data_IF_337111545413
#
_entry.id   IF_337111545413
#
_cell.length_a   1.000
_cell.length_b   1.000
_cell.length_c   1.000
_cell.angle_alpha   90.00
_cell.angle_beta   90.00
_cell.angle_gamma   90.00
#
_symmetry.space_group_name_H-M   'P 1'
#
loop_
_entity.id
_entity.type
_entity.pdbx_description
1 polymer ?
#
# COMPACT_ATOMS: atom_id res chain seq x y z
N UNK A 1 30.09 -17.62 21.81
CA UNK A 1 28.48 -18.14 22.45
C UNK A 1 27.98 -16.61 22.17
N UNK A 2 28.78 -15.06 22.56
CA UNK A 2 27.75 -13.81 22.46
C UNK A 2 27.48 -13.67 20.57
N UNK A 3 28.45 -13.88 20.29
CA UNK A 3 28.33 -13.18 18.65
C UNK A 3 27.52 -14.12 17.63
N UNK A 4 27.37 -15.29 17.71
CA UNK A 4 25.97 -15.62 17.22
C UNK A 4 24.25 -15.13 17.58
N UNK A 5 24.23 -15.05 18.62
CA UNK A 5 22.80 -14.46 19.47
C UNK A 5 23.29 -12.96 18.96
N UNK A 6 24.22 -12.04 18.73
CA UNK A 6 23.99 -11.09 18.19
C UNK A 6 23.47 -10.58 16.87
N UNK A 7 24.12 -11.73 16.26
CA UNK A 7 24.01 -11.62 14.58
C UNK A 7 22.40 -11.98 14.59
N UNK A 8 22.15 -12.99 14.81
CA UNK A 8 20.74 -13.29 15.00
C UNK A 8 19.90 -12.42 15.25
N UNK A 9 20.13 -11.60 16.40
CA UNK A 9 18.78 -10.63 17.06
C UNK A 9 19.52 -9.38 15.48
N UNK A 10 20.53 -8.88 15.61
CA UNK A 10 20.55 -7.99 13.99
C UNK A 10 20.22 -8.40 12.97
N UNK A 11 20.00 -9.53 12.31
CA UNK A 11 19.50 -10.13 11.38
C UNK A 11 17.73 -9.95 11.39
N UNK A 12 16.95 -10.44 12.46
CA UNK A 12 15.83 -10.58 12.59
C UNK A 12 15.38 -8.80 12.99
N UNK A 13 16.04 -8.21 13.27
CA UNK A 13 16.17 -6.93 13.59
C UNK A 13 15.68 -6.18 12.21
N UNK A 14 16.83 -6.22 11.35
CA UNK A 14 17.24 -5.86 9.97
C UNK A 14 16.02 -6.53 8.97
N UNK A 15 15.50 -7.54 9.38
CA UNK A 15 14.29 -8.61 8.29
C UNK A 15 13.21 -7.64 8.73
N UNK A 16 12.64 -7.68 9.96
CA UNK A 16 11.78 -7.00 10.96
C UNK A 16 11.40 -5.32 9.85
N UNK A 17 12.65 -4.64 9.34
CA UNK A 17 12.41 -3.38 9.33
C UNK A 17 12.30 -3.38 7.91
N UNK A 18 12.67 -4.54 7.10
CA UNK A 18 12.68 -4.16 5.52
C UNK A 18 11.03 -4.81 5.37
N UNK A 19 10.46 -5.84 5.86
CA UNK A 19 9.55 -6.14 5.59
C UNK A 19 8.27 -5.54 6.49
N UNK A 20 8.46 -4.47 7.30
CA UNK A 20 7.13 -3.56 7.37
C UNK A 20 7.62 -2.46 6.90
N UNK A 21 8.45 -2.20 6.28
CA UNK A 21 9.14 -1.11 5.31
C UNK A 21 8.38 -1.49 4.16
N UNK A 22 8.62 -2.41 3.83
CA UNK A 22 7.97 -2.75 2.14
C UNK A 22 6.01 -3.10 2.24
N UNK A 23 5.44 -3.61 3.68
CA UNK A 23 4.34 -3.80 3.55
C UNK A 23 3.83 -2.09 3.82
N UNK A 24 4.24 -1.43 4.54
CA UNK A 24 3.61 -0.09 4.73
C UNK A 24 3.88 0.54 3.75
N UNK A 25 4.67 0.39 2.55
CA UNK A 25 4.53 1.49 1.39
C UNK A 25 3.24 0.73 0.34
N UNK A 26 3.36 -0.38 0.39
CA UNK A 26 2.48 -1.58 -0.62
C UNK A 26 1.09 -0.67 0.10
N UNK A 27 0.93 -1.12 1.35
CA UNK A 27 -0.77 -0.23 2.65
C UNK A 27 -0.72 1.55 1.51
N UNK A 28 0.28 2.02 1.67
CA UNK A 28 0.21 3.45 1.88
C UNK A 28 -0.47 3.44 0.09
N UNK A 29 0.65 2.85 -0.62
CA UNK A 29 -0.14 3.07 -2.10
C UNK A 29 -1.03 2.80 -2.47
N UNK A 30 -1.94 1.80 -1.98
CA UNK A 30 -3.09 1.17 -2.20
C UNK A 30 -4.28 2.10 -1.56
N UNK A 31 -3.99 2.85 -0.37
CA UNK A 31 -4.68 4.04 0.22
C UNK A 31 -4.87 4.71 -0.37
N UNK A 32 -3.95 5.46 -1.22
CA UNK A 32 -4.05 6.78 -1.59
C UNK A 32 -4.38 6.76 -3.06
N UNK A 33 -4.72 5.39 -3.74
CA UNK A 33 -4.93 4.92 -4.69
C UNK A 33 -6.93 5.20 -4.37
N UNK A 34 -7.18 4.55 -3.29
CA UNK A 34 -8.50 4.62 -3.08
C UNK A 34 -9.17 6.01 -2.83
N UNK A 35 -7.87 6.60 -1.89
CA UNK A 35 -8.62 8.08 -1.54
C UNK A 35 -8.76 8.74 -2.91
N UNK A 36 -7.84 8.95 -3.71
CA UNK A 36 -7.63 9.90 -5.25
C UNK A 36 -9.32 9.29 -5.76
N UNK A 37 -9.46 8.02 -5.95
CA UNK A 37 -10.76 7.70 -6.33
C UNK A 37 -11.77 7.94 -5.82
N UNK A 38 -11.89 8.07 -4.80
CA UNK A 38 -13.08 8.68 -3.75
C UNK A 38 -13.31 10.58 -4.04
N UNK A 39 -12.16 10.88 -4.10
CA UNK A 39 -12.20 12.10 -4.66
C UNK A 39 -12.30 12.23 -6.06
N UNK A 40 -12.22 11.70 -6.74
CA UNK A 40 -12.85 11.52 -8.08
C UNK A 40 -14.40 11.16 -7.95
N UNK A 41 -14.83 10.21 -7.44
CA UNK A 41 -16.18 10.09 -7.69
C UNK A 41 -17.17 10.64 -6.84
N UNK A 42 -16.79 11.33 -5.73
CA UNK A 42 -17.97 12.61 -5.33
C UNK A 42 -17.58 14.06 -6.44
N UNK A 43 -16.58 14.21 -7.14
CA UNK A 43 -16.31 14.91 -7.96
C UNK A 43 -17.06 15.12 -8.95
N UNK A 44 -17.72 13.66 -9.49
CA UNK A 44 -18.71 13.88 -10.52
C UNK A 44 -17.75 12.87 -11.47
N UNK A 45 -16.84 12.23 -11.75
CA UNK A 45 -15.93 11.95 -12.78
C UNK A 45 -16.38 10.76 -13.07
N UNK A 46 -16.30 10.36 -14.70
CA UNK A 46 -16.86 9.00 -14.95
C UNK A 46 -15.96 7.87 -14.36
N UNK A 47 -16.16 6.96 -14.33
CA UNK A 47 -15.80 5.69 -13.38
C UNK A 47 -14.95 5.23 -14.86
N UNK A 48 -15.24 4.98 -15.87
CA UNK A 48 -13.88 4.54 -17.20
C UNK A 48 -12.60 5.32 -16.80
N UNK A 49 -13.20 6.76 -16.56
CA UNK A 49 -11.87 7.75 -16.09
C UNK A 49 -10.58 7.33 -14.81
N UNK A 50 -12.06 7.25 -13.65
CA UNK A 50 -11.18 6.82 -12.81
C UNK A 50 -10.49 5.35 -12.75
N UNK A 51 -11.01 4.51 -13.73
CA UNK A 51 -10.25 3.21 -13.76
C UNK A 51 -8.54 3.27 -14.03
N UNK A 52 -8.97 4.33 -15.38
CA UNK A 52 -8.15 4.63 -15.99
C UNK A 52 -6.56 5.00 -15.25
N UNK A 53 -7.17 6.37 -14.36
CA UNK A 53 -6.05 7.09 -13.62
C UNK A 53 -5.40 6.77 -12.19
N UNK A 54 -6.30 5.45 -11.88
CA UNK A 54 -6.14 5.06 -10.36
C UNK A 54 -5.14 3.43 -10.40
N UNK A 55 -6.26 3.05 -11.56
CA UNK A 55 -5.90 1.41 -12.06
C UNK A 55 -6.48 0.56 -11.03
N UNK A 56 -7.51 1.36 -10.22
CA UNK A 56 -8.42 0.50 -9.61
C UNK A 56 -9.42 -0.30 -10.71
N UNK A 57 -10.27 -1.44 -10.43
CA UNK A 57 -11.15 -2.40 -10.85
C UNK A 57 -12.79 -1.74 -10.83
N UNK A 58 -13.50 -1.94 -11.78
CA UNK A 58 -14.89 -0.96 -11.70
C UNK A 58 -15.50 -1.42 -10.48
N UNK A 59 -15.24 -2.56 -10.34
CA UNK A 59 -16.21 -3.04 -8.64
C UNK A 59 -15.23 -2.47 -7.45
N UNK A 60 -14.32 -2.28 -7.36
CA UNK A 60 -14.11 -1.50 -6.43
C UNK A 60 -13.87 0.23 -6.34
N UNK A 61 -14.27 0.76 -7.69
CA UNK A 61 -15.24 1.94 -7.59
C UNK A 61 -16.31 2.16 -7.13
N UNK A 62 -16.59 1.77 -7.60
CA UNK A 62 -18.63 1.31 -7.54
C UNK A 62 -18.84 0.77 -5.57
N UNK A 63 -17.68 0.44 -5.22
CA UNK A 63 -17.81 0.10 -3.70
C UNK A 63 -17.06 1.28 -2.70
N UNK A 64 -16.38 2.46 -2.96
CA UNK A 64 -16.15 3.03 -2.45
C UNK A 64 -16.76 4.17 -1.87
#
# INVERSE_FOLDING_TARGET
MCEVIDIMINKGRQEGLATGRQEGLAEGAELEKKNIAQGMKKKGFDISLIMELTGLSKEMILSL
#
